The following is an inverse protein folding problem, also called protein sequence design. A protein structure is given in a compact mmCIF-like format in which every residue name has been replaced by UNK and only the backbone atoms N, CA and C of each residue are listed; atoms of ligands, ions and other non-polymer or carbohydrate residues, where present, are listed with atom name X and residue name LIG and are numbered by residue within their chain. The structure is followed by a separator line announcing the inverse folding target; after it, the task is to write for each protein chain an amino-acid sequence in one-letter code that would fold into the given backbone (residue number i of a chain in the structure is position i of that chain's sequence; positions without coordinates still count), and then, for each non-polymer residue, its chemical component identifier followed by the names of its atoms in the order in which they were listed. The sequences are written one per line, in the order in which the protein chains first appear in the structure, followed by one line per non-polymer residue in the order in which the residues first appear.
data_IF_707993244373
#
_entry.id   IF_707993244373
#
_cell.length_a   1.000
_cell.length_b   1.000
_cell.length_c   1.000
_cell.angle_alpha   90.00
_cell.angle_beta   90.00
_cell.angle_gamma   90.00
#
_symmetry.space_group_name_H-M   'P 1'
#
loop_
_entity.id
_entity.type
_entity.pdbx_description
1 polymer ?
#
# COMPACT_ATOMS: atom_id res chain seq x y z
N UNK A 1 2.08 4.93 -14.14
CA UNK A 1 0.35 4.75 -14.22
C UNK A 1 0.41 3.38 -13.08
N UNK A 2 0.99 2.56 -12.51
CA UNK A 2 0.81 1.42 -12.27
C UNK A 2 1.03 1.38 -10.53
N UNK A 3 1.08 1.91 -9.76
CA UNK A 3 0.74 1.42 -8.12
C UNK A 3 -0.30 2.20 -7.76
N UNK A 4 -0.84 3.82 -8.29
CA UNK A 4 -2.16 3.94 -7.91
C UNK A 4 -3.30 2.72 -7.89
N UNK A 5 -3.08 2.28 -9.33
CA UNK A 5 -4.57 0.68 -9.22
C UNK A 5 -4.38 0.03 -8.58
N UNK A 6 -3.02 -0.56 -7.69
CA UNK A 6 -2.93 -1.69 -6.79
C UNK A 6 -4.25 -0.87 -5.66
N UNK A 7 -3.19 0.45 -4.92
CA UNK A 7 -4.02 0.27 -3.47
C UNK A 7 -5.63 0.41 -4.50
N UNK A 8 -6.45 0.91 -5.14
CA UNK A 8 -7.88 0.53 -5.20
C UNK A 8 -8.56 -0.47 -5.65
N UNK A 9 -7.42 -1.56 -6.14
CA UNK A 9 -7.93 -3.12 -6.33
C UNK A 9 -7.87 -3.52 -4.57
N UNK A 10 -6.85 -3.36 -3.88
CA UNK A 10 -6.85 -4.01 -2.71
C UNK A 10 -8.20 -3.21 -1.98
N UNK A 11 -8.98 -2.23 -1.98
CA UNK A 11 -9.40 -1.41 -1.26
C UNK A 11 -11.17 -2.27 -1.88
N UNK A 12 -10.91 -2.05 -3.40
CA UNK A 12 -12.29 -3.09 -3.74
C UNK A 12 -12.52 -4.66 -3.57
N UNK A 13 -11.22 -5.18 -3.08
CA UNK A 13 -11.38 -6.55 -2.62
C UNK A 13 -10.91 -6.60 -1.09
N UNK A 14 -11.32 -5.80 -0.11
CA UNK A 14 -10.97 -6.55 1.42
C UNK A 14 -10.23 -7.06 1.63
N UNK A 15 -9.22 -7.50 0.43
CA UNK A 15 -8.06 -8.45 0.69
C UNK A 15 -7.05 -7.47 1.07
N UNK A 16 -7.05 -7.44 2.67
CA UNK A 16 -6.44 -6.56 2.82
C UNK A 16 -4.85 -6.79 3.66
N UNK A 17 -4.55 -8.67 4.09
CA UNK A 17 -3.67 -9.35 4.24
C UNK A 17 -2.78 -9.39 3.36
N UNK A 18 -3.33 -10.11 1.64
CA UNK A 18 -2.83 -10.01 0.96
C UNK A 18 -1.70 -8.78 0.32
N UNK A 19 -2.42 -7.66 0.14
CA UNK A 19 -1.61 -6.21 0.53
C UNK A 19 -0.81 -6.01 0.69
N UNK A 20 -0.47 -6.09 1.99
CA UNK A 20 0.31 -5.85 3.25
C UNK A 20 1.22 -6.10 2.53
N UNK A 21 1.85 -7.25 2.71
CA UNK A 21 3.52 -7.62 2.49
C UNK A 21 3.78 -7.42 1.12
N UNK A 22 3.00 -7.30 -0.23
CA UNK A 22 3.52 -6.68 -1.37
C UNK A 22 3.88 -5.08 -1.44
N UNK A 23 3.10 -4.24 -0.36
CA UNK A 23 3.26 -3.06 -0.04
C UNK A 23 4.53 -2.69 0.52
N UNK A 24 4.72 -3.50 1.41
CA UNK A 24 6.07 -2.89 2.34
C UNK A 24 7.22 -3.70 1.71
N UNK A 25 7.14 -4.98 0.42
CA UNK A 25 8.35 -5.13 -0.39
C UNK A 25 8.38 -3.83 -1.55
N UNK A 26 7.06 -3.36 -1.27
CA UNK A 26 7.38 -2.10 -2.83
C UNK A 26 8.19 -0.61 -2.06
N UNK A 27 7.98 -0.72 -0.94
CA UNK A 27 8.30 0.87 0.62
C UNK A 27 9.94 0.47 0.23
N UNK A 28 10.48 -0.99 0.56
CA UNK A 28 12.09 -1.15 0.61
C UNK A 28 12.38 -0.91 -0.69
N UNK A 29 12.13 -1.10 -1.49
CA UNK A 29 12.71 -0.77 -3.17
C UNK A 29 12.56 0.26 -3.28
N UNK A 30 11.35 1.12 -3.25
CA UNK A 30 11.48 2.50 -2.96
C UNK A 30 12.69 3.45 -2.49
N UNK A 31 12.78 2.92 -0.97
CA UNK A 31 13.92 3.43 -0.73
C UNK A 31 15.01 3.36 -1.02
N UNK A 32 15.53 2.08 -1.16
CA UNK A 32 16.61 1.33 -1.66
C UNK A 32 17.26 2.18 -3.15
N UNK A 33 16.19 2.67 -3.84
CA UNK A 33 16.29 3.31 -5.18
C UNK A 33 16.22 5.17 -5.28
N UNK A 34 15.54 5.21 -4.25
CA UNK A 34 15.96 6.79 -3.64
C UNK A 34 14.23 7.68 -4.25
N UNK A 35 13.57 6.37 -4.95
CA UNK A 35 12.03 6.80 -5.62
C UNK A 35 10.96 7.46 -4.18
N UNK A 36 11.16 9.18 -3.75
CA UNK A 36 10.40 9.87 -2.74
C UNK A 36 9.05 9.57 -2.97
N UNK A 37 8.70 9.42 -4.37
CA UNK A 37 7.74 9.79 -5.07
C UNK A 37 6.56 8.23 -4.78
N UNK A 38 7.11 7.05 -4.79
CA UNK A 38 6.61 5.95 -5.01
C UNK A 38 6.48 5.57 -3.16
N UNK A 39 7.77 6.10 -2.42
CA UNK A 39 7.51 5.85 -0.98
C UNK A 39 6.46 6.40 -0.94
N UNK A 40 6.03 7.59 -0.81
CA UNK A 40 4.81 8.41 -0.55
C UNK A 40 3.42 8.02 -0.97
N UNK A 41 3.54 7.46 -2.01
CA UNK A 41 2.21 6.63 -2.81
C UNK A 41 2.13 5.46 -2.19
N UNK A 42 3.27 4.67 -1.75
CA UNK A 42 2.88 3.22 -1.01
C UNK A 42 2.45 3.63 0.63
N UNK A 43 3.05 4.48 1.22
CA UNK A 43 2.53 4.90 2.46
C UNK A 43 1.40 5.86 2.88
N UNK A 44 0.80 6.02 1.79
CA UNK A 44 -0.61 6.57 2.04
C UNK A 44 -1.30 5.19 1.75
N UNK A 45 -1.05 4.65 1.11
CA UNK A 45 -2.36 2.72 0.55
C UNK A 45 -1.85 2.06 2.07
N UNK A 46 -0.75 1.75 2.44
CA UNK A 46 -0.83 1.39 4.23
C UNK A 46 -1.54 1.74 4.90
N UNK A 47 -1.66 3.50 4.72
CA UNK A 47 -2.51 4.04 5.77
C UNK A 47 -3.89 3.83 5.96
N UNK A 48 -4.20 3.86 4.42
CA UNK A 48 -5.84 3.47 4.31
C UNK A 48 -5.90 2.13 4.95
N UNK A 49 -5.11 0.97 4.55
CA UNK A 49 -5.25 -0.62 5.05
C UNK A 49 -5.01 -0.74 6.25
N UNK A 50 -4.71 0.39 7.07
CA UNK A 50 -4.52 -0.10 8.70
C UNK A 50 -5.82 1.01 8.91
N UNK A 51 -6.23 1.55 8.73
CA UNK A 51 -7.30 2.60 8.87
C UNK A 51 -8.70 1.18 8.55
N UNK A 52 -8.78 0.92 7.33
CA UNK A 52 -9.64 -0.02 6.93
C UNK A 52 -9.65 -1.10 8.28
N UNK A 53 -8.63 -1.51 8.68
CA UNK A 53 -8.35 -3.05 9.62
C UNK A 53 -8.94 -2.29 10.48
N UNK A 54 -8.61 -1.27 10.83
CA UNK A 54 -8.94 -0.78 12.57
C UNK A 54 -10.45 -0.46 12.66
N UNK A 55 -11.13 -0.55 11.56
CA UNK A 55 -12.60 0.01 11.42
C UNK A 55 -13.33 -1.82 11.37
N UNK A 56 -13.17 -2.56 12.16
CA UNK A 56 -13.35 -4.04 11.94
C UNK A 56 -13.35 -4.60 13.34
N UNK A 57 -12.93 -3.64 14.69
CA UNK A 57 -13.09 -4.05 15.85
C UNK A 57 -15.33 -3.72 16.03
#
# INVERSE_FOLDING_TARGET
MTLGNLGQIFEARGDYDTALPYLKQSLDIQRVIGDQKGEGTTLSNLSLILQARGDYD
#
